data_IF_472427782712
#
_entry.id   IF_472427782712
#
_cell.length_a   1.000
_cell.length_b   1.000
_cell.length_c   1.000
_cell.angle_alpha   90.00
_cell.angle_beta   90.00
_cell.angle_gamma   90.00
#
_symmetry.space_group_name_H-M   'P 1'
#
loop_
_entity.id
_entity.type
_entity.pdbx_description
1 polymer ?
#
# COMPACT_ATOMS: atom_id res chain seq x y z
N UNK A 1 -15.37 -3.64 -1.83
CA UNK A 1 -14.44 -4.47 -2.53
C UNK A 1 -13.47 -3.99 -1.42
N UNK A 2 -12.89 -5.37 -0.91
CA UNK A 2 -11.38 -5.14 -0.36
C UNK A 2 -10.47 -6.29 -1.63
N UNK A 3 -9.14 -5.99 -1.68
CA UNK A 3 -7.92 -6.47 -2.12
C UNK A 3 -6.92 -6.25 -1.17
N UNK A 4 -6.26 -7.40 -1.28
CA UNK A 4 -4.77 -7.45 -0.70
C UNK A 4 -3.74 -7.74 -1.86
N UNK A 5 -2.87 -6.94 -1.64
CA UNK A 5 -1.38 -7.22 -2.87
C UNK A 5 0.12 -6.87 -1.96
N UNK A 6 0.84 -8.20 -1.82
CA UNK A 6 1.69 -8.57 -1.59
C UNK A 6 2.72 -8.01 -2.20
N UNK A 7 3.46 -7.58 -1.76
CA UNK A 7 4.59 -6.95 -2.69
C UNK A 7 6.30 -6.88 -2.17
N UNK A 8 7.26 -6.90 -2.56
CA UNK A 8 8.28 -6.96 -1.79
C UNK A 8 8.82 -5.89 -1.14
N UNK A 9 9.69 -5.43 -0.28
CA UNK A 9 10.61 -4.48 0.41
C UNK A 9 11.56 -4.69 0.70
N UNK A 10 12.61 -3.86 1.26
CA UNK A 10 14.10 -4.00 1.33
C UNK A 10 14.24 -2.91 2.97
N UNK A 11 14.62 -3.52 3.95
CA UNK A 11 14.19 -2.71 4.93
C UNK A 11 15.43 -1.78 5.00
N UNK A 12 16.09 -0.94 5.63
CA UNK A 12 17.00 -0.26 5.94
C UNK A 12 18.44 -0.61 6.26
N UNK A 13 18.08 -2.19 6.52
CA UNK A 13 19.37 -3.18 7.20
C UNK A 13 19.77 -3.82 5.83
N UNK A 14 19.03 -3.94 4.62
CA UNK A 14 18.96 -4.44 3.40
C UNK A 14 18.41 -6.24 3.23
N UNK A 15 17.83 -6.13 4.71
CA UNK A 15 16.89 -7.58 4.46
C UNK A 15 15.90 -7.05 3.43
N UNK A 16 15.67 -8.38 3.10
CA UNK A 16 14.14 -8.56 1.99
C UNK A 16 12.82 -8.86 3.13
N UNK A 17 11.88 -7.97 2.69
CA UNK A 17 10.98 -8.57 3.77
C UNK A 17 9.71 -7.78 2.39
N UNK A 18 8.59 -9.02 3.13
CA UNK A 18 7.08 -8.38 2.18
C UNK A 18 5.94 -7.56 2.75
N UNK A 19 5.80 -6.48 2.51
CA UNK A 19 4.89 -5.66 2.86
C UNK A 19 3.16 -6.07 2.13
N UNK A 20 2.21 -5.70 2.62
CA UNK A 20 1.02 -5.80 2.11
C UNK A 20 0.22 -4.63 2.07
N UNK A 21 -0.65 -3.95 0.85
CA UNK A 21 -1.35 -2.86 0.30
C UNK A 21 -2.67 -3.59 0.66
N UNK A 22 -3.60 -3.39 1.38
CA UNK A 22 -5.15 -3.32 1.16
C UNK A 22 -5.60 -2.14 0.86
N UNK A 23 -6.29 -2.50 -0.23
CA UNK A 23 -6.79 -1.41 -1.05
C UNK A 23 -8.12 -1.96 -1.03
N UNK A 24 -8.81 -0.31 -0.50
CA UNK A 24 -10.34 -0.35 0.08
C UNK A 24 -11.10 0.23 -1.52
N UNK A 25 -12.11 -0.42 -2.12
CA UNK A 25 -13.11 0.01 -3.42
C UNK A 25 -13.89 0.57 -3.11
N UNK A 26 -14.35 1.29 -3.35
CA UNK A 26 -15.56 1.91 -2.96
C UNK A 26 -16.54 2.43 -4.07
N UNK A 27 -17.46 1.30 -4.21
CA UNK A 27 -18.71 0.96 -5.32
C UNK A 27 -19.64 3.02 -5.82
N UNK A 28 -18.97 3.79 -6.76
CA UNK A 28 -20.11 4.65 -7.46
C UNK A 28 -20.85 4.39 -7.91
N UNK A 29 -22.32 3.96 -8.03
CA UNK A 29 -23.18 3.72 -9.08
C UNK A 29 -23.32 4.66 -9.59
N UNK A 30 -22.42 4.89 -11.23
CA UNK A 30 -23.35 5.99 -11.88
C UNK A 30 -24.82 5.73 -12.30
N UNK A 31 -25.57 6.82 -12.49
CA UNK A 31 -27.00 7.20 -12.79
C UNK A 31 -27.31 6.37 -14.33
N UNK A 32 -26.23 5.75 -14.92
CA UNK A 32 -25.98 5.31 -16.15
C UNK A 32 -26.46 3.60 -16.15
N UNK A 33 -25.85 3.04 -14.97
CA UNK A 33 -26.20 1.62 -14.13
C UNK A 33 -24.54 1.15 -14.49
N UNK A 34 -23.71 1.61 -14.86
CA UNK A 34 -22.29 1.22 -14.89
C UNK A 34 -21.52 1.40 -13.74
N UNK A 35 -20.89 0.40 -12.62
CA UNK A 35 -20.15 0.54 -11.62
C UNK A 35 -18.83 1.35 -12.09
N UNK A 36 -18.70 2.40 -11.69
CA UNK A 36 -17.21 2.96 -11.32
C UNK A 36 -16.94 2.41 -10.12
N UNK A 37 -15.26 2.05 -10.01
CA UNK A 37 -14.79 1.98 -8.43
C UNK A 37 -13.96 2.83 -8.72
N UNK A 38 -14.09 3.54 -7.06
CA UNK A 38 -13.05 4.39 -6.54
C UNK A 38 -11.68 3.95 -5.78
N UNK A 39 -10.78 4.34 -6.13
CA UNK A 39 -9.71 3.59 -5.18
C UNK A 39 -9.77 4.69 -3.91
N UNK A 40 -10.59 3.85 -2.74
CA UNK A 40 -10.51 4.68 -1.43
C UNK A 40 -9.03 4.65 -0.73
N UNK A 41 -8.74 4.85 0.74
CA UNK A 41 -7.70 5.08 1.69
C UNK A 41 -6.75 3.18 1.20
N UNK A 42 -5.67 3.04 0.88
CA UNK A 42 -4.69 2.30 1.10
C UNK A 42 -4.10 2.32 2.30
N UNK A 43 -4.07 1.08 3.03
CA UNK A 43 -3.02 0.59 4.37
C UNK A 43 -2.16 -0.30 3.96
N UNK A 44 -1.19 -0.14 4.80
CA UNK A 44 0.03 -0.75 4.71
C UNK A 44 0.16 -1.50 5.45
N UNK A 45 0.69 -2.92 5.76
CA UNK A 45 0.49 -3.85 6.91
C UNK A 45 2.04 -4.49 6.30
N UNK A 46 3.22 -4.84 7.56
CA UNK A 46 4.11 -5.81 7.66
C UNK A 46 3.29 -7.24 7.61
N UNK A 47 3.67 -8.47 7.09
CA UNK A 47 3.38 -9.93 6.95
C UNK A 47 2.91 -10.19 8.20
N UNK A 48 3.48 -9.92 9.38
CA UNK A 48 3.77 -9.69 11.13
C UNK A 48 2.13 -8.99 11.48
N UNK A 49 1.38 -8.24 10.78
CA UNK A 49 0.20 -7.38 11.06
C UNK A 49 0.57 -6.20 11.20
N UNK A 50 2.02 -5.47 11.37
CA UNK A 50 2.51 -4.32 11.95
C UNK A 50 2.08 -3.37 11.06
N UNK A 51 1.53 -2.24 11.47
CA UNK A 51 1.03 -1.28 10.46
C UNK A 51 2.00 0.14 10.02
N UNK A 52 1.89 -0.36 8.72
CA UNK A 52 3.01 0.83 7.86
C UNK A 52 2.50 2.17 7.29
N UNK A 53 2.98 2.98 7.40
CA UNK A 53 2.60 4.21 7.25
C UNK A 53 3.75 4.72 5.34
N UNK A 54 3.31 5.42 4.47
CA UNK A 54 3.81 5.46 3.31
C UNK A 54 4.54 6.93 3.29
N UNK A 55 5.55 7.62 3.31
CA UNK A 55 5.78 9.29 2.91
C UNK A 55 6.46 9.35 1.60
N UNK A 56 5.51 10.10 1.34
CA UNK A 56 5.34 10.65 -0.52
C UNK A 56 6.52 10.95 -0.66
N UNK A 57 7.21 12.28 0.08
CA UNK A 57 8.26 13.06 -0.47
C UNK A 57 9.74 11.90 -0.08
N UNK A 58 9.62 11.48 0.81
CA UNK A 58 10.67 10.14 0.77
C UNK A 58 10.70 8.68 0.09
N UNK A 59 9.47 8.72 -0.12
CA UNK A 59 9.46 7.30 -1.25
C UNK A 59 9.14 5.81 -0.41
N UNK A 60 9.44 6.50 0.98
CA UNK A 60 9.84 5.48 1.79
C UNK A 60 8.41 4.89 2.99
N UNK A 61 8.12 3.29 3.20
CA UNK A 61 8.16 3.24 3.88
C UNK A 61 8.07 3.18 5.48
N UNK A 62 6.93 3.64 6.43
CA UNK A 62 7.52 3.32 7.73
C UNK A 62 6.47 2.59 9.19
N UNK A 63 7.36 1.71 9.92
CA UNK A 63 6.63 0.92 11.17
C UNK A 63 5.88 1.95 11.79
N UNK A 64 4.69 2.08 12.21
CA UNK A 64 4.59 2.96 13.41
C UNK A 64 4.99 2.58 14.43
N UNK A 65 4.93 0.86 14.64
CA UNK A 65 5.24 0.52 16.06
C UNK A 65 6.99 -0.03 15.98
N UNK A 66 7.80 0.84 15.57
CA UNK A 66 9.13 0.42 15.16
C UNK A 66 9.74 1.26 14.57
N UNK A 67 11.20 1.29 14.83
CA UNK A 67 12.33 2.71 14.01
C UNK A 67 12.13 2.03 12.76
N UNK A 68 11.47 1.42 11.71
CA UNK A 68 11.66 0.57 10.87
C UNK A 68 11.87 1.00 9.76
N UNK A 69 12.25 1.26 8.26
CA UNK A 69 11.37 1.79 6.93
C UNK A 69 12.19 0.86 6.33
N UNK A 70 11.24 1.11 5.54
CA UNK A 70 11.52 0.15 3.99
C UNK A 70 11.15 0.88 2.96
N UNK A 71 11.54 0.37 1.36
CA UNK A 71 11.67 0.81 0.25
C UNK A 71 11.17 -0.07 -0.50
N UNK A 72 10.82 0.46 -1.76
CA UNK A 72 10.02 -0.72 -2.66
C UNK A 72 10.60 -0.29 -4.00
N UNK A 73 10.90 -1.43 -5.16
CA UNK A 73 11.19 -1.29 -6.32
C UNK A 73 9.69 -1.67 -7.19
N UNK A 74 8.71 -2.26 -6.62
CA UNK A 74 7.81 -2.42 -7.56
C UNK A 74 6.65 -1.26 -7.88
N UNK A 75 6.83 -1.63 -9.08
CA UNK A 75 6.46 0.30 -10.05
C UNK A 75 4.46 -0.68 -9.84
N UNK A 76 4.24 -1.38 -9.71
CA UNK A 76 2.58 -1.75 -9.55
C UNK A 76 2.19 -0.76 -8.43
N UNK A 77 3.04 -0.95 -7.49
CA UNK A 77 2.79 -0.57 -6.00
C UNK A 77 2.78 1.16 -5.90
N UNK A 78 4.21 1.87 -6.70
CA UNK A 78 4.72 2.91 -6.72
C UNK A 78 3.49 3.75 -7.94
N UNK A 79 2.83 2.67 -8.53
CA UNK A 79 2.34 3.73 -9.35
C UNK A 79 0.54 3.85 -8.60
N UNK A 80 0.52 2.63 -7.91
CA UNK A 80 -0.63 3.35 -7.10
C UNK A 80 -0.56 3.78 -6.07
N UNK A 81 0.34 4.40 -5.67
CA UNK A 81 0.23 5.53 -4.58
C UNK A 81 0.40 6.67 -5.49
N UNK A 82 0.33 7.20 -6.26
CA UNK A 82 0.75 8.02 -7.35
C UNK A 82 -1.00 8.68 -7.86
N UNK A 83 -1.84 7.85 -7.68
CA UNK A 83 -3.17 8.11 -7.98
C UNK A 83 -4.04 8.68 -6.91
#
# INVERSE_FOLDING_TARGET
MFEAYEFPATSQHGESVTLIAFLQFNTNIKANGEAAYRLGPIHFSTMDGRPVDYHCLSGQFFCREGCETFTTDDEVVLNLLKL
#
